data_IF_123604052589
#
_entry.id   IF_123604052589
#
_cell.length_a   1.000
_cell.length_b   1.000
_cell.length_c   1.000
_cell.angle_alpha   90.00
_cell.angle_beta   90.00
_cell.angle_gamma   90.00
#
_symmetry.space_group_name_H-M   'P 1'
#
loop_
_entity.id
_entity.type
_entity.pdbx_description
1 polymer ?
#
# COMPACT_ATOMS: atom_id res chain seq x y z
N UNK A 1 -35.15 -22.82 28.38
CA UNK A 1 -35.08 -21.75 26.82
C UNK A 1 -34.24 -20.74 27.37
N UNK A 2 -33.23 -20.68 26.24
CA UNK A 2 -32.05 -19.80 26.28
C UNK A 2 -32.74 -18.47 25.87
N UNK A 3 -32.51 -17.32 26.39
CA UNK A 3 -32.77 -16.06 26.25
C UNK A 3 -31.32 -15.19 26.17
N UNK A 4 -30.78 -14.90 24.98
CA UNK A 4 -29.97 -13.94 24.62
C UNK A 4 -30.06 -13.06 23.57
N UNK A 5 -29.85 -11.79 24.56
CA UNK A 5 -30.11 -10.60 23.89
C UNK A 5 -29.09 -10.32 22.83
N UNK A 6 -29.36 -9.76 21.49
CA UNK A 6 -28.20 -9.22 20.55
C UNK A 6 -27.00 -8.33 21.26
N UNK A 7 -25.84 -8.91 21.43
CA UNK A 7 -24.79 -7.94 21.44
C UNK A 7 -24.52 -6.52 20.82
N UNK A 8 -24.44 -5.32 21.74
CA UNK A 8 -24.36 -4.41 21.16
C UNK A 8 -23.09 -4.18 20.28
N UNK A 9 -23.67 -3.56 18.62
CA UNK A 9 -22.47 -3.32 17.75
C UNK A 9 -22.26 -4.53 17.08
N UNK A 10 -23.26 -4.98 17.05
CA UNK A 10 -23.18 -6.49 16.12
C UNK A 10 -23.51 -6.82 14.62
N UNK A 11 -24.23 -5.35 14.33
CA UNK A 11 -24.82 -5.00 12.94
C UNK A 11 -23.49 -4.27 12.35
N UNK A 12 -22.86 -3.80 13.38
CA UNK A 12 -21.06 -2.99 12.93
C UNK A 12 -20.19 -3.84 12.76
N UNK A 13 -19.91 -5.29 13.22
CA UNK A 13 -18.80 -5.55 13.23
C UNK A 13 -18.62 -7.18 11.97
N UNK A 14 -17.85 -7.11 10.95
CA UNK A 14 -18.10 -7.86 9.72
C UNK A 14 -17.47 -9.74 10.61
N UNK A 15 -18.70 -10.30 9.82
CA UNK A 15 -18.22 -11.74 10.38
C UNK A 15 -16.98 -12.16 10.08
N UNK A 16 -16.20 -13.03 10.73
CA UNK A 16 -14.88 -13.24 10.72
C UNK A 16 -15.09 -14.59 9.56
N UNK A 17 -13.81 -14.31 8.73
CA UNK A 17 -14.45 -15.02 7.43
C UNK A 17 -14.23 -14.00 5.77
N UNK A 18 -15.36 -13.11 6.05
CA UNK A 18 -15.41 -12.42 5.19
C UNK A 18 -14.48 -11.23 4.77
N UNK A 19 -13.35 -11.73 4.28
CA UNK A 19 -12.16 -10.68 3.95
C UNK A 19 -12.61 -10.08 2.12
N UNK A 20 -13.10 -8.98 1.77
CA UNK A 20 -12.90 -8.21 1.14
C UNK A 20 -11.65 -7.81 0.41
N UNK A 21 -10.71 -8.43 -0.35
CA UNK A 21 -9.76 -7.87 -0.80
C UNK A 21 -9.81 -6.56 -1.41
N UNK A 22 -8.94 -5.80 -1.79
CA UNK A 22 -8.66 -4.56 -2.74
C UNK A 22 -9.09 -4.56 -4.09
N UNK A 23 -9.87 -3.99 -4.61
CA UNK A 23 -9.96 -4.69 -6.25
C UNK A 23 -9.10 -4.25 -7.01
N UNK A 24 -8.19 -5.29 -8.20
CA UNK A 24 -7.14 -4.28 -8.83
C UNK A 24 -7.44 -3.75 -9.80
N UNK A 25 -6.42 -3.18 -10.36
CA UNK A 25 -6.65 -1.55 -11.29
C UNK A 25 -6.41 -0.19 -9.96
N UNK A 26 -7.16 1.10 -10.85
CA UNK A 26 -6.81 2.72 -10.17
C UNK A 26 -7.81 2.05 -8.80
N UNK A 27 -7.26 2.77 -8.05
CA UNK A 27 -8.12 3.37 -6.88
C UNK A 27 -7.08 4.90 -6.51
N UNK A 28 -7.80 5.95 -5.95
CA UNK A 28 -7.91 7.08 -5.42
C UNK A 28 -7.40 6.81 -3.66
N UNK A 29 -6.08 7.44 -3.71
CA UNK A 29 -5.58 6.99 -2.51
C UNK A 29 -5.57 8.87 -1.73
N UNK A 30 -5.37 8.67 -0.46
CA UNK A 30 -5.07 9.73 0.37
C UNK A 30 -3.70 9.18 1.11
N UNK A 31 -3.59 10.19 1.44
CA UNK A 31 -1.31 10.08 2.21
C UNK A 31 -1.69 10.30 3.54
N UNK A 32 -1.77 9.38 4.95
CA UNK A 32 -2.01 9.32 5.67
C UNK A 32 -0.50 9.93 6.74
N UNK A 33 0.56 9.54 6.34
CA UNK A 33 1.58 9.81 7.05
C UNK A 33 2.92 9.47 6.00
N UNK A 34 3.99 9.97 5.94
CA UNK A 34 5.57 9.58 5.54
C UNK A 34 6.52 9.43 6.47
N UNK A 35 7.29 8.76 6.39
CA UNK A 35 8.52 8.89 7.75
C UNK A 35 10.12 8.21 6.91
N UNK A 36 10.74 8.83 7.22
CA UNK A 36 12.18 8.49 6.74
C UNK A 36 12.52 7.51 7.16
N UNK A 37 13.05 6.68 6.91
CA UNK A 37 13.56 5.06 7.26
C UNK A 37 15.26 4.69 7.00
N UNK A 38 15.50 4.45 7.75
CA UNK A 38 16.99 3.59 7.53
C UNK A 38 17.23 2.30 7.28
N UNK A 39 16.91 1.54 5.93
CA UNK A 39 17.36 -0.03 5.69
C UNK A 39 18.65 -0.28 6.89
N UNK A 40 18.51 -1.70 6.88
CA UNK A 40 19.46 -2.55 7.81
C UNK A 40 20.37 -2.40 6.47
N UNK A 41 20.51 -2.19 5.34
CA UNK A 41 21.79 -2.08 4.64
C UNK A 41 22.45 -0.79 4.73
N UNK A 42 21.96 0.89 5.16
CA UNK A 42 22.09 1.79 5.70
C UNK A 42 21.84 2.74 4.71
N UNK A 43 20.69 2.34 3.19
CA UNK A 43 19.81 2.65 2.71
C UNK A 43 18.78 3.39 2.89
N UNK A 44 18.44 4.44 2.20
CA UNK A 44 17.20 5.60 3.50
C UNK A 44 16.31 5.67 2.39
N UNK A 45 15.21 5.35 2.69
CA UNK A 45 13.87 5.25 1.75
C UNK A 45 12.68 6.31 3.14
N UNK A 46 11.74 6.27 2.13
CA UNK A 46 10.21 6.85 2.93
C UNK A 46 9.15 5.82 2.70
N UNK A 47 8.82 5.42 4.02
CA UNK A 47 7.88 4.18 4.17
C UNK A 47 6.62 5.52 4.14
N UNK A 48 5.53 5.33 3.10
CA UNK A 48 4.53 6.06 2.92
C UNK A 48 2.85 5.10 3.76
N UNK A 49 2.45 6.03 4.37
CA UNK A 49 1.02 5.12 4.67
C UNK A 49 0.15 5.74 3.79
N UNK A 50 -0.40 4.90 3.37
CA UNK A 50 -2.20 5.85 2.52
C UNK A 50 -3.39 5.15 3.20
N UNK A 51 -4.48 5.00 2.53
CA UNK A 51 -5.59 4.38 2.80
C UNK A 51 -6.29 4.95 1.32
N UNK A 52 -7.61 4.18 0.72
CA UNK A 52 -8.44 4.57 -0.31
C UNK A 52 -9.04 5.39 0.15
N UNK A 53 -9.29 6.57 -0.67
CA UNK A 53 -9.83 8.05 -0.17
C UNK A 53 -11.60 7.52 -0.40
N UNK A 54 -12.41 8.76 0.54
CA UNK A 54 -13.84 8.40 1.02
C UNK A 54 -14.61 8.43 -0.67
N UNK A 55 -14.66 8.75 -1.53
CA UNK A 55 -14.84 9.17 -2.52
C UNK A 55 -13.86 8.32 -3.37
N UNK A 56 -13.33 6.88 -3.15
CA UNK A 56 -13.09 5.96 -3.82
C UNK A 56 -14.18 4.77 -3.67
N UNK A 57 -13.85 4.17 -5.02
CA UNK A 57 -15.16 2.56 -5.27
C UNK A 57 -15.17 1.82 -3.76
N UNK A 58 -13.98 1.45 -3.35
CA UNK A 58 -13.46 1.14 -1.49
C UNK A 58 -13.09 1.93 -0.42
N UNK A 59 -13.92 3.08 -0.26
CA UNK A 59 -13.51 3.88 0.40
C UNK A 59 -13.01 3.33 1.88
N UNK A 60 -12.37 4.15 2.37
CA UNK A 60 -11.57 4.07 3.64
C UNK A 60 -11.20 2.02 3.92
N UNK A 61 -10.34 1.80 3.06
CA UNK A 61 -10.37 0.11 2.96
C UNK A 61 -9.26 -0.29 3.90
N UNK A 62 -7.92 0.56 4.14
CA UNK A 62 -7.24 -0.04 5.32
C UNK A 62 -7.27 -0.09 6.62
N UNK A 63 -8.25 1.63 6.90
CA UNK A 63 -9.05 2.11 8.32
C UNK A 63 -10.09 0.96 8.48
N UNK A 64 -10.62 0.77 7.81
CA UNK A 64 -12.21 -0.58 8.25
C UNK A 64 -11.13 -1.96 8.00
N UNK A 65 -9.74 -2.08 7.85
CA UNK A 65 -9.45 -3.68 8.30
C UNK A 65 -8.54 -3.34 9.50
N UNK A 66 -8.20 -2.51 9.78
CA UNK A 66 -7.24 -1.92 11.02
C UNK A 66 -8.49 -1.80 12.14
N UNK A 67 -9.66 -1.69 12.13
CA UNK A 67 -10.79 -1.43 12.68
C UNK A 67 -11.09 -2.90 13.13
N UNK A 68 -10.98 -3.74 11.77
CA UNK A 68 -11.71 -5.30 12.11
C UNK A 68 -10.96 -5.88 12.74
N UNK A 69 -9.19 -5.66 12.55
CA UNK A 69 -8.11 -6.56 13.20
C UNK A 69 -8.44 -7.08 14.80
N UNK A 70 -8.28 -8.10 14.94
CA UNK A 70 -8.53 -8.91 16.29
C UNK A 70 -7.28 -9.03 17.10
N UNK A 71 -6.26 -9.26 15.79
CA UNK A 71 -4.62 -9.10 16.35
C UNK A 71 -4.42 -8.54 17.45
N UNK A 72 -3.63 -8.68 18.28
CA UNK A 72 -3.05 -8.21 19.41
C UNK A 72 -1.67 -6.88 18.89
N UNK A 73 -1.28 -7.48 18.12
CA UNK A 73 -0.63 -6.51 17.67
C UNK A 73 -0.92 -5.82 15.72
N UNK A 74 -2.08 -5.02 15.82
CA UNK A 74 -2.36 -4.87 14.08
C UNK A 74 -1.29 -3.88 13.91
N UNK A 75 -1.25 -4.32 12.55
CA UNK A 75 -0.08 -3.45 11.05
C UNK A 75 -1.30 -3.02 10.31
N UNK A 76 -1.05 -1.65 9.73
CA UNK A 76 -2.00 -0.54 8.92
C UNK A 76 -1.25 -1.54 7.24
N UNK A 77 -1.89 -2.06 6.56
CA UNK A 77 -2.09 -2.87 5.45
C UNK A 77 -1.79 -1.54 4.17
N UNK A 78 -2.06 -0.16 4.50
CA UNK A 78 -1.93 0.65 3.30
C UNK A 78 -0.52 1.36 3.37
N UNK A 79 0.93 0.45 3.52
CA UNK A 79 1.89 0.80 3.18
C UNK A 79 2.91 0.74 1.90
N UNK A 80 3.38 1.50 1.30
CA UNK A 80 4.72 1.51 -0.03
C UNK A 80 5.96 2.13 0.96
N UNK A 81 6.92 1.28 0.51
CA UNK A 81 8.36 1.98 0.11
C UNK A 81 8.82 2.49 -0.69
N UNK A 82 9.39 3.74 -1.03
CA UNK A 82 9.59 4.70 -2.10
C UNK A 82 10.87 4.46 -1.90
N UNK A 83 11.99 3.94 -2.78
CA UNK A 83 13.81 4.48 -2.60
C UNK A 83 13.50 5.97 -3.49
N UNK A 84 14.33 7.07 -2.60
CA UNK A 84 14.72 8.18 -3.42
C UNK A 84 15.12 8.05 -4.59
N UNK A 85 16.23 7.55 -4.51
CA UNK A 85 17.65 7.51 -5.10
C UNK A 85 17.63 6.18 -5.42
N UNK A 86 18.24 5.41 -6.59
CA UNK A 86 18.79 4.59 -6.62
C UNK A 86 20.04 3.91 -6.68
N UNK A 87 20.97 2.65 -6.84
CA UNK A 87 22.13 2.54 -6.56
C UNK A 87 23.30 3.35 -7.02
N UNK A 88 23.03 4.36 -7.66
CA UNK A 88 23.93 5.38 -8.23
C UNK A 88 23.53 6.81 -7.49
N UNK A 89 23.04 6.81 -6.76
CA UNK A 89 22.53 8.11 -5.95
C UNK A 89 21.38 8.90 -7.09
N UNK A 90 20.76 8.30 -8.12
CA UNK A 90 20.18 9.09 -9.10
C UNK A 90 18.85 8.82 -8.65
N UNK A 91 18.18 10.51 -8.82
CA UNK A 91 16.57 10.12 -8.38
C UNK A 91 15.85 8.76 -9.37
N UNK A 92 15.24 8.24 -8.30
CA UNK A 92 14.89 6.84 -8.68
C UNK A 92 13.51 7.08 -9.66
N UNK A 93 12.97 6.35 -10.46
CA UNK A 93 11.88 6.36 -11.26
C UNK A 93 10.40 6.54 -10.56
N UNK A 94 10.48 5.98 -9.41
CA UNK A 94 8.81 5.50 -8.59
C UNK A 94 9.09 6.51 -7.60
N UNK A 95 10.37 7.64 -7.55
CA UNK A 95 9.91 8.56 -6.16
C UNK A 95 9.86 9.51 -7.33
N UNK A 96 10.33 10.17 -8.32
CA UNK A 96 9.70 10.92 -9.26
C UNK A 96 8.19 10.44 -9.76
N UNK A 97 8.22 9.68 -10.28
CA UNK A 97 6.34 9.62 -10.16
C UNK A 97 5.45 9.61 -8.94
N UNK A 98 5.76 9.28 -8.28
CA UNK A 98 4.82 9.86 -6.54
C UNK A 98 4.81 11.05 -6.81
N UNK A 99 5.83 11.78 -6.54
CA UNK A 99 6.07 13.37 -6.47
C UNK A 99 5.07 13.94 -7.77
N UNK A 100 5.51 13.44 -8.80
CA UNK A 100 4.94 14.21 -9.78
C UNK A 100 3.64 13.87 -10.00
N UNK A 101 2.68 12.74 -9.40
CA UNK A 101 1.51 12.04 -9.52
C UNK A 101 0.69 12.92 -8.15
N UNK A 102 1.62 13.11 -7.38
CA UNK A 102 0.55 13.74 -6.15
C UNK A 102 0.64 16.17 -6.94
N UNK A 103 1.59 15.95 -7.10
CA UNK A 103 1.56 17.69 -7.77
C UNK A 103 0.48 17.44 -8.88
N UNK A 104 0.35 16.65 -9.71
CA UNK A 104 -0.92 16.91 -10.88
C UNK A 104 -2.28 16.55 -10.28
N UNK A 105 -2.46 15.37 -8.87
CA UNK A 105 -3.54 15.49 -9.03
C UNK A 105 -4.23 16.39 -7.53
N UNK A 106 -3.64 17.07 -7.37
CA UNK A 106 -3.79 18.23 -6.18
C UNK A 106 -3.62 19.71 -6.84
N UNK A 107 -2.94 19.48 -8.09
CA UNK A 107 -2.80 21.08 -8.91
C UNK A 107 -1.74 22.37 -7.60
N UNK A 108 -0.63 21.50 -6.89
CA UNK A 108 -0.10 22.02 -6.21
C UNK A 108 1.46 21.36 -6.56
N UNK A 109 2.34 22.22 -6.23
CA UNK A 109 3.66 21.19 -6.02
C UNK A 109 4.45 21.03 -4.64
N UNK A 110 5.47 20.19 -4.47
CA UNK A 110 6.07 19.71 -3.68
C UNK A 110 7.22 20.84 -2.72
N UNK A 111 6.60 21.03 -1.96
CA UNK A 111 7.52 22.02 -1.25
C UNK A 111 9.19 20.86 -0.85
N UNK A 112 10.39 21.05 -0.98
CA UNK A 112 11.69 20.36 -0.60
C UNK A 112 11.81 21.03 0.90
N UNK A 113 12.95 20.12 1.35
CA UNK A 113 13.65 20.38 2.79
C UNK A 113 12.15 20.27 4.18
N UNK A 114 11.87 21.25 4.34
CA UNK A 114 11.05 21.33 6.11
C UNK A 114 9.87 21.03 5.84
N UNK A 115 9.25 21.59 4.38
CA UNK A 115 7.97 21.62 4.08
C UNK A 115 7.82 20.32 3.04
N UNK A 116 8.20 19.43 2.95
CA UNK A 116 8.30 18.14 2.62
C UNK A 116 6.63 17.06 2.48
N UNK A 117 7.25 16.85 4.06
CA UNK A 117 5.82 16.29 4.88
C UNK A 117 4.71 17.24 4.66
N UNK A 118 4.67 18.37 4.69
CA UNK A 118 2.89 18.82 5.05
C UNK A 118 3.10 19.33 3.23
N UNK A 119 3.58 19.27 2.48
CA UNK A 119 3.07 19.26 0.74
C UNK A 119 2.62 17.64 0.54
N UNK A 120 2.77 16.92 1.23
CA UNK A 120 2.46 15.72 0.66
C UNK A 120 1.42 14.69 1.83
N UNK A 121 1.58 14.75 3.11
CA UNK A 121 0.46 14.68 3.81
C UNK A 121 -1.48 15.12 3.47
N UNK A 122 -2.04 14.60 4.08
CA UNK A 122 -3.68 14.72 3.76
C UNK A 122 -3.78 15.09 1.63
N UNK A 123 -2.58 14.61 1.25
CA UNK A 123 -3.28 14.71 -0.41
C UNK A 123 -3.75 13.49 -0.96
N UNK A 124 -4.18 13.86 -1.88
CA UNK A 124 -4.73 12.97 -2.97
C UNK A 124 -3.69 12.42 -3.90
N UNK A 125 -3.70 11.01 -4.62
CA UNK A 125 -2.64 10.68 -5.08
C UNK A 125 -3.43 9.38 -6.03
N UNK A 126 -3.53 8.74 -7.49
CA UNK A 126 -3.49 7.69 -7.96
C UNK A 126 -2.53 6.47 -7.10
N UNK A 127 -3.16 5.06 -7.16
CA UNK A 127 -2.61 4.18 -6.91
C UNK A 127 -3.22 2.88 -8.22
N UNK A 128 -2.07 2.45 -8.42
CA UNK A 128 -2.53 1.06 -9.32
C UNK A 128 -2.21 -0.16 -8.48
N UNK A 129 -3.14 -1.16 -8.54
CA UNK A 129 -3.07 -2.36 -7.31
C UNK A 129 -2.62 -3.89 -8.46
N UNK A 130 -1.82 -4.62 -8.00
CA UNK A 130 -1.79 -5.54 -9.33
C UNK A 130 -1.40 -6.97 -7.88
N UNK A 131 -1.42 -7.64 -8.87
CA UNK A 131 -1.53 -9.28 -8.03
C UNK A 131 0.00 -9.64 -8.19
N UNK A 132 0.56 -9.82 -7.00
CA UNK A 132 2.22 -10.28 -6.84
C UNK A 132 2.50 -11.70 -6.33
N UNK A 133 2.72 -12.96 -6.59
CA UNK A 133 3.16 -14.05 -6.00
C UNK A 133 4.31 -13.75 -5.16
N UNK A 134 4.44 -14.04 -3.47
CA UNK A 134 5.30 -14.29 -2.84
C UNK A 134 5.89 -16.14 -2.55
N UNK A 135 6.54 -16.29 -1.96
CA UNK A 135 7.01 -17.51 -0.98
C UNK A 135 6.51 -17.07 0.40
N UNK A 136 5.95 -17.57 1.09
CA UNK A 136 5.51 -17.43 3.00
C UNK A 136 6.64 -18.18 3.94
N UNK A 137 6.31 -18.17 5.44
CA UNK A 137 7.91 -18.37 5.69
C UNK A 137 7.74 -19.96 5.75
N UNK A 138 7.26 -21.01 4.93
CA UNK A 138 6.90 -22.08 4.92
C UNK A 138 7.23 -22.75 3.51
N UNK A 139 7.69 -22.08 2.42
CA UNK A 139 7.90 -22.18 1.25
C UNK A 139 6.85 -21.94 0.01
N UNK A 140 5.74 -21.81 0.36
CA UNK A 140 4.28 -21.87 -0.33
C UNK A 140 4.35 -20.85 -1.12
N UNK A 141 3.65 -21.04 -2.57
CA UNK A 141 3.15 -19.81 -3.22
C UNK A 141 1.81 -19.09 -2.91
N UNK A 142 1.99 -18.23 -2.36
CA UNK A 142 0.59 -16.90 -1.94
C UNK A 142 0.67 -15.62 -3.17
N UNK A 143 -0.89 -15.74 -2.62
CA UNK A 143 -0.56 -14.03 -3.88
C UNK A 143 -0.98 -12.77 -2.86
N UNK A 144 -0.24 -11.72 -3.22
CA UNK A 144 -1.09 -10.54 -2.35
C UNK A 144 -1.06 -9.48 -3.58
N UNK A 145 -2.27 -8.75 -3.27
CA UNK A 145 -2.64 -7.63 -4.14
C UNK A 145 -2.02 -6.47 -3.26
N UNK A 146 -1.25 -5.98 -4.17
CA UNK A 146 -0.07 -4.29 -3.74
C UNK A 146 -0.10 -3.59 -5.04
N UNK A 147 0.32 -2.54 -3.74
CA UNK A 147 0.41 -0.94 -4.77
C UNK A 147 1.85 -1.40 -5.96
N UNK A 148 1.22 -1.16 -7.24
CA UNK A 148 2.68 -1.60 -7.93
C UNK A 148 3.12 0.25 -9.09
N UNK A 149 1.85 0.80 -9.21
CA UNK A 149 2.39 2.16 -9.74
C UNK A 149 1.62 3.21 -9.03
N UNK A 150 2.25 4.54 -8.92
CA UNK A 150 1.51 5.92 -8.29
C UNK A 150 1.01 6.22 -10.06
N UNK A 151 -0.08 7.11 -9.78
CA UNK A 151 -0.18 7.72 -11.02
C UNK A 151 -1.36 8.69 -10.90
N UNK A 152 -1.80 10.08 -11.52
CA UNK A 152 -2.37 11.08 -11.25
C UNK A 152 -3.74 10.37 -10.87
N UNK A 153 -4.57 11.18 -10.15
CA UNK A 153 -6.13 10.72 -9.85
C UNK A 153 -7.32 10.76 -10.59
N UNK A 154 -6.69 11.60 -11.74
CA UNK A 154 -7.84 11.66 -13.44
C UNK A 154 -7.02 10.49 -14.13
N UNK A 155 -6.00 9.44 -14.06
CA UNK A 155 -5.85 8.48 -14.79
C UNK A 155 -6.03 7.14 -14.23
N UNK A 156 -6.73 7.03 -12.84
CA UNK A 156 -6.74 5.69 -12.56
C UNK A 156 -8.17 5.13 -12.91
N UNK A 157 -8.92 5.67 -13.47
CA UNK A 157 -10.64 4.85 -13.51
C UNK A 157 -10.45 4.26 -15.45
N UNK A 158 -8.95 4.54 -15.95
CA UNK A 158 -8.94 4.20 -16.88
C UNK A 158 -7.97 3.45 -17.44
N UNK A 159 -7.19 3.26 -15.80
CA UNK A 159 -5.89 2.47 -15.73
C UNK A 159 -6.07 0.82 -15.92
N UNK A 160 -5.16 0.47 -16.70
CA UNK A 160 -5.61 -1.09 -17.09
C UNK A 160 -4.76 -1.55 -15.89
N UNK A 161 -5.59 -3.06 -15.31
CA UNK A 161 -5.03 -4.48 -14.56
C UNK A 161 -3.72 -4.21 -14.87
N UNK A 162 -2.31 -4.41 -13.99
CA UNK A 162 -1.17 -4.76 -14.17
C UNK A 162 -1.37 -6.03 -14.11
N UNK A 163 -0.31 -6.66 -15.49
CA UNK A 163 -0.29 -8.00 -15.37
C UNK A 163 0.45 -8.63 -14.00
N UNK A 164 -0.25 -10.10 -13.49
CA UNK A 164 0.37 -10.90 -12.20
C UNK A 164 1.71 -10.48 -12.19
N UNK A 165 2.45 -9.88 -11.02
CA UNK A 165 4.00 -10.80 -11.18
C UNK A 165 4.26 -12.00 -10.29
N UNK A 166 4.85 -13.03 -11.34
CA UNK A 166 4.98 -14.44 -10.76
C UNK A 166 6.53 -14.40 -10.00
N UNK A 167 6.87 -15.30 -8.93
CA UNK A 167 8.03 -15.51 -8.58
C UNK A 167 8.19 -16.66 -9.70
N UNK A 168 10.06 -15.97 -9.56
CA UNK A 168 10.57 -16.87 -10.54
C UNK A 168 10.38 -18.34 -9.96
N UNK A 169 10.37 -19.45 -10.41
CA UNK A 169 10.77 -21.03 -10.14
C UNK A 169 12.41 -20.73 -10.41
N UNK A 170 13.37 -20.78 -9.22
CA UNK A 170 14.39 -21.33 -9.39
C UNK A 170 14.48 -23.23 -9.16
N UNK A 171 14.78 -23.94 -10.71
CA UNK A 171 15.33 -24.93 -10.11
C UNK A 171 15.90 -25.70 -8.73
N UNK A 172 16.77 -24.55 -8.20
CA UNK A 172 17.67 -25.04 -7.11
C UNK A 172 18.07 -23.47 -6.57
N UNK A 173 17.84 -24.02 -4.95
CA UNK A 173 17.77 -22.98 -4.01
C UNK A 173 16.50 -21.73 -3.55
N UNK A 174 15.97 -22.62 -2.91
CA UNK A 174 14.73 -22.10 -1.99
C UNK A 174 15.29 -20.77 -0.71
N UNK A 175 16.09 -20.09 -0.49
CA UNK A 175 16.25 -19.50 0.23
C UNK A 175 14.99 -18.36 0.99
N UNK A 176 14.09 -18.48 1.98
CA UNK A 176 13.08 -17.47 2.83
C UNK A 176 13.63 -16.38 2.60
N UNK A 177 12.80 -15.85 1.80
CA UNK A 177 12.77 -14.22 1.39
C UNK A 177 12.27 -13.44 3.06
N UNK A 178 12.91 -13.33 3.58
CA UNK A 178 12.46 -12.62 4.66
C UNK A 178 10.97 -11.59 4.62
N UNK A 179 10.15 -11.19 4.72
CA UNK A 179 9.08 -10.12 4.75
C UNK A 179 9.45 -8.70 4.75
N UNK A 180 10.88 -8.51 5.27
CA UNK A 180 11.24 -7.34 5.59
C UNK A 180 11.98 -6.42 4.42
N UNK A 181 11.90 -7.41 3.73
CA UNK A 181 13.64 -7.16 2.47
C UNK A 181 12.96 -6.93 0.76
N UNK A 182 11.72 -6.91 0.40
CA UNK A 182 11.23 -6.57 -0.65
C UNK A 182 11.70 -5.56 -1.22
N UNK A 183 12.53 -5.39 -2.48
CA UNK A 183 12.55 -4.39 -3.22
C UNK A 183 11.56 -4.20 -4.30
N UNK A 184 10.89 -3.13 -3.91
CA UNK A 184 10.33 -2.49 -4.87
C UNK A 184 10.84 -2.46 -6.46
#
# INVERSE_FOLDING_TARGET
MLNFEKPMGYDEVQAGGEFTPIELGGHKLIIKKIEEVQASNGSTYLKVSFDTAQDDKQPNYYAEQWKNDTRDVKKWGGVANIFPTDKEGRTSKTFKQFCTSIERSNNSQIQWGAGFENSIVNKVVGGIFGEEEYYNSIGEVKTARKLFYWASVDNVSEAKIPNKREVEKSDDDITPIDDGDMPF
#
